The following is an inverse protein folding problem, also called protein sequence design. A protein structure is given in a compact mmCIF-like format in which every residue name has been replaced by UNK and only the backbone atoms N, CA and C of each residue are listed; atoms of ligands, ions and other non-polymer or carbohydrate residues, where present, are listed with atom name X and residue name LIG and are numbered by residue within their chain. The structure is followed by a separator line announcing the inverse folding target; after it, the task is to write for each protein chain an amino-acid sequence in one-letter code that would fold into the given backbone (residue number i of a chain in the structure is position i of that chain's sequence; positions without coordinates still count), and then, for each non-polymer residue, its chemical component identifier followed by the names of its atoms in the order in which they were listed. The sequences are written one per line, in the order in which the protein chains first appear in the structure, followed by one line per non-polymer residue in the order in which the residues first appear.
data_IF_462375811645
#
_entry.id   IF_462375811645
#
_cell.length_a   1.000
_cell.length_b   1.000
_cell.length_c   1.000
_cell.angle_alpha   90.00
_cell.angle_beta   90.00
_cell.angle_gamma   90.00
#
_symmetry.space_group_name_H-M   'P 1'
#
loop_
_entity.id
_entity.type
_entity.pdbx_description
1 polymer ?
#
# COMPACT_ATOMS: atom_id res chain seq x y z
N UNK A 1 66.44 -43.90 -9.49
CA UNK A 1 66.74 -44.53 -8.74
C UNK A 1 65.38 -45.40 -8.12
N UNK A 2 65.18 -46.36 -7.92
CA UNK A 2 64.24 -47.55 -7.80
C UNK A 2 63.30 -46.48 -6.81
N UNK A 3 61.89 -47.31 -7.56
CA UNK A 3 60.64 -48.07 -6.55
C UNK A 3 61.10 -49.29 -5.62
N UNK A 4 60.30 -50.02 -4.58
CA UNK A 4 58.98 -49.90 -4.69
C UNK A 4 58.11 -50.05 -3.30
N UNK A 5 57.22 -50.27 -3.23
CA UNK A 5 55.90 -51.28 -2.86
C UNK A 5 54.68 -51.20 -2.05
N UNK A 6 53.76 -51.74 -2.56
CA UNK A 6 52.52 -52.33 -1.75
C UNK A 6 52.61 -53.40 -1.31
N UNK A 7 51.30 -53.97 -0.74
CA UNK A 7 49.86 -53.82 -0.47
C UNK A 7 49.64 -54.09 0.89
N UNK A 8 48.19 -53.89 0.89
CA UNK A 8 47.25 -54.99 1.43
C UNK A 8 45.75 -54.23 1.67
N UNK A 9 44.85 -55.09 1.14
CA UNK A 9 43.59 -55.21 1.23
C UNK A 9 42.91 -55.68 2.26
N UNK A 10 42.01 -55.33 2.73
CA UNK A 10 41.19 -55.74 3.51
C UNK A 10 39.29 -55.25 3.39
N UNK A 11 38.73 -56.34 2.80
CA UNK A 11 37.24 -56.06 2.23
C UNK A 11 36.28 -56.41 3.73
N UNK A 12 35.48 -55.26 3.61
CA UNK A 12 34.45 -55.54 4.46
C UNK A 12 33.27 -55.58 4.23
N UNK A 13 32.30 -56.47 3.70
CA UNK A 13 31.23 -56.61 3.64
C UNK A 13 30.01 -56.22 4.64
N UNK A 14 29.45 -54.85 4.05
CA UNK A 14 28.22 -54.45 5.21
C UNK A 14 27.17 -54.45 4.57
N UNK A 15 26.44 -55.43 4.81
CA UNK A 15 24.50 -55.02 3.91
C UNK A 15 24.21 -53.74 4.71
N UNK A 16 23.47 -53.62 4.17
CA UNK A 16 22.65 -51.92 4.50
C UNK A 16 21.00 -52.37 3.53
N UNK A 17 20.40 -52.42 4.56
CA UNK A 17 19.33 -52.29 4.11
C UNK A 17 18.31 -51.20 3.40
N UNK A 18 17.82 -50.89 2.05
CA UNK A 18 17.11 -50.12 1.54
C UNK A 18 16.29 -49.58 2.20
N UNK A 19 15.76 -48.62 2.94
CA UNK A 19 14.88 -48.32 3.59
C UNK A 19 14.04 -47.25 2.96
N UNK A 20 13.29 -47.17 1.90
CA UNK A 20 12.72 -46.36 1.04
C UNK A 20 11.38 -45.32 2.22
N UNK A 21 12.44 -44.49 2.56
CA UNK A 21 11.18 -43.18 3.04
C UNK A 21 10.44 -42.29 1.90
N UNK A 22 9.83 -42.28 1.27
CA UNK A 22 8.85 -41.32 0.46
C UNK A 22 8.74 -40.23 1.10
N UNK A 23 9.21 -39.20 0.78
CA UNK A 23 9.05 -37.82 1.79
C UNK A 23 8.07 -37.28 0.68
N UNK A 24 6.81 -37.47 1.09
CA UNK A 24 6.06 -36.54 0.62
C UNK A 24 5.94 -35.04 0.58
N UNK A 25 6.61 -34.48 -0.66
CA UNK A 25 6.28 -33.33 -0.88
C UNK A 25 4.97 -32.51 -0.65
N UNK A 26 4.31 -32.14 0.34
CA UNK A 26 3.04 -31.34 0.08
C UNK A 26 3.86 -29.90 0.01
N UNK A 27 3.24 -29.43 -1.08
CA UNK A 27 3.15 -28.15 -2.29
C UNK A 27 2.51 -27.60 -0.90
N UNK A 28 2.35 -27.16 0.31
CA UNK A 28 1.43 -25.95 0.86
C UNK A 28 2.18 -24.75 -0.16
N UNK A 29 1.11 -24.54 -0.80
CA UNK A 29 1.19 -22.80 -1.88
C UNK A 29 0.71 -21.92 -0.44
N UNK A 30 1.45 -21.53 -0.06
CA UNK A 30 1.02 -20.43 0.93
C UNK A 30 0.99 -19.19 -0.39
N UNK A 31 -0.60 -19.38 0.55
CA UNK A 31 -1.15 -17.82 -0.44
C UNK A 31 0.08 -16.57 -0.50
N UNK A 32 -0.22 -16.03 -1.08
CA UNK A 32 0.78 -14.54 -1.47
C UNK A 32 0.42 -14.09 -0.48
N UNK A 33 1.36 -13.96 0.88
CA UNK A 33 0.60 -12.96 1.26
C UNK A 33 1.15 -11.51 1.07
N UNK A 34 -0.47 -10.57 1.12
CA UNK A 34 0.31 -9.35 0.61
C UNK A 34 1.15 -9.00 1.47
N UNK A 35 1.80 -8.06 0.69
CA UNK A 35 3.00 -7.32 1.36
C UNK A 35 2.23 -6.06 2.45
N UNK A 36 2.24 -6.20 3.41
CA UNK A 36 1.62 -4.85 4.05
C UNK A 36 2.62 -4.07 4.15
N UNK A 37 2.43 -2.89 4.48
CA UNK A 37 3.44 -2.00 3.90
C UNK A 37 4.13 -1.63 5.11
N UNK A 38 4.81 -1.94 5.39
CA UNK A 38 5.83 -1.55 7.18
C UNK A 38 6.26 -0.39 6.56
N UNK A 39 5.56 0.53 7.54
CA UNK A 39 6.03 2.22 7.73
C UNK A 39 6.64 1.79 9.10
N UNK A 40 8.22 2.43 9.38
CA UNK A 40 9.11 2.43 10.07
C UNK A 40 8.63 3.20 11.11
N UNK A 41 7.90 4.22 10.96
CA UNK A 41 6.80 5.37 12.27
C UNK A 41 5.86 4.86 12.41
N UNK A 42 5.90 5.23 13.79
CA UNK A 42 4.93 4.16 15.02
C UNK A 42 3.57 4.65 14.84
N UNK A 43 2.53 3.87 14.30
CA UNK A 43 1.51 3.99 14.03
C UNK A 43 0.83 4.69 15.55
N UNK A 44 -0.34 6.01 15.36
CA UNK A 44 -0.83 6.40 16.26
C UNK A 44 -2.10 5.19 16.95
N UNK A 45 -2.53 5.79 17.99
CA UNK A 45 -3.59 4.64 18.82
C UNK A 45 -4.81 4.92 18.14
N UNK A 46 -5.10 3.50 18.07
CA UNK A 46 -7.23 3.77 17.03
C UNK A 46 -7.40 4.52 18.19
N UNK A 47 -8.62 4.94 17.76
CA UNK A 47 -9.44 6.09 18.54
C UNK A 47 -11.08 5.61 18.22
N UNK A 48 -10.72 5.15 17.21
CA UNK A 48 -12.11 3.85 16.38
C UNK A 48 -12.36 2.71 16.20
N UNK A 49 -13.25 1.86 16.81
CA UNK A 49 -13.40 0.12 16.95
C UNK A 49 -13.61 0.53 15.27
N UNK A 50 -13.32 -1.27 14.96
CA UNK A 50 -13.76 -2.05 13.68
C UNK A 50 -15.23 -1.86 13.30
N UNK A 51 -15.71 -1.75 12.46
CA UNK A 51 -17.39 -1.34 12.38
C UNK A 51 -18.37 -0.33 12.82
N UNK A 52 -17.40 0.94 13.40
CA UNK A 52 -17.81 1.85 13.78
C UNK A 52 -18.14 2.68 12.77
N UNK A 53 -18.82 4.01 12.26
CA UNK A 53 -18.64 4.68 11.18
C UNK A 53 -17.16 6.15 11.80
N UNK A 54 -16.18 6.05 10.74
CA UNK A 54 -15.47 6.91 10.64
C UNK A 54 -16.06 8.13 10.56
N UNK A 55 -15.35 9.07 11.59
CA UNK A 55 -16.09 10.67 11.13
C UNK A 55 -14.93 11.41 9.97
N UNK A 56 -15.43 12.23 9.22
CA UNK A 56 -15.16 13.02 8.09
C UNK A 56 -14.44 14.42 8.55
N UNK A 57 -13.66 14.51 8.34
CA UNK A 57 -12.81 16.01 8.63
C UNK A 57 -12.43 15.71 10.10
N UNK A 58 -12.17 17.13 10.56
CA UNK A 58 -11.81 17.33 12.05
C UNK A 58 -10.63 17.36 11.91
N UNK A 59 -9.40 17.43 10.79
CA UNK A 59 -8.15 17.49 10.79
C UNK A 59 -7.58 19.40 11.19
N UNK A 60 -6.90 19.61 10.72
CA UNK A 60 -6.23 20.59 10.99
C UNK A 60 -5.14 20.99 9.22
N UNK A 61 -5.15 22.17 8.59
CA UNK A 61 -4.06 22.71 7.62
C UNK A 61 -2.49 22.12 8.14
N UNK A 62 -1.69 21.43 7.86
CA UNK A 62 -0.50 21.49 7.95
C UNK A 62 0.71 21.02 6.68
N UNK A 63 1.77 22.01 6.99
CA UNK A 63 2.58 21.65 6.05
C UNK A 63 3.76 21.09 6.72
N UNK A 64 3.80 21.64 7.72
CA UNK A 64 4.96 20.76 8.05
C UNK A 64 6.11 20.94 8.51
N UNK A 65 7.56 21.03 9.30
CA UNK A 65 8.62 21.09 9.45
C UNK A 65 9.18 20.28 8.43
N UNK A 66 10.41 20.24 8.26
CA UNK A 66 11.26 19.34 8.03
C UNK A 66 11.65 17.89 8.94
N UNK A 67 11.20 16.98 8.87
CA UNK A 67 11.59 15.47 9.42
C UNK A 67 12.23 14.37 9.06
N UNK A 68 12.58 13.59 9.96
CA UNK A 68 13.66 12.18 9.52
C UNK A 68 12.85 11.19 9.63
N UNK A 69 13.20 10.07 8.77
CA UNK A 69 12.35 8.74 9.45
C UNK A 69 14.04 7.91 9.11
N UNK A 70 14.24 6.84 9.55
CA UNK A 70 15.64 6.22 8.90
C UNK A 70 16.81 6.60 8.59
N UNK A 71 16.77 8.21 9.05
CA UNK A 71 18.00 8.73 7.96
C UNK A 71 17.80 9.57 7.17
N UNK A 72 16.61 9.46 6.38
CA UNK A 72 16.00 10.20 5.82
C UNK A 72 15.03 11.26 5.46
N UNK A 73 15.59 12.82 5.34
CA UNK A 73 14.72 13.85 5.57
C UNK A 73 13.75 13.63 4.33
N UNK A 74 12.68 14.26 5.05
CA UNK A 74 12.11 14.30 4.26
C UNK A 74 11.36 16.30 4.50
N UNK A 75 11.05 17.14 3.55
CA UNK A 75 11.23 18.37 3.93
C UNK A 75 9.66 18.67 3.30
N UNK A 76 8.32 18.86 3.82
CA UNK A 76 6.98 19.45 3.23
C UNK A 76 7.33 20.56 2.81
N UNK A 77 6.16 21.04 1.60
CA UNK A 77 6.05 22.10 1.24
C UNK A 77 4.79 22.20 -0.01
N UNK A 78 4.44 23.79 -0.23
CA UNK A 78 3.69 23.76 -0.89
C UNK A 78 4.25 23.68 -2.31
N UNK A 79 3.57 22.81 -2.99
CA UNK A 79 4.57 22.43 -4.52
C UNK A 79 3.02 22.36 -5.61
N UNK A 80 2.38 23.64 -5.84
CA UNK A 80 1.27 23.51 -7.14
C UNK A 80 1.54 22.79 -8.38
N UNK A 81 3.05 23.02 -8.48
CA UNK A 81 3.41 21.22 -9.95
C UNK A 81 4.06 20.17 -9.63
N UNK A 82 3.28 19.79 -8.39
CA UNK A 82 3.97 18.51 -8.46
C UNK A 82 3.27 17.65 -9.34
N UNK A 83 3.98 16.80 -9.82
CA UNK A 83 4.06 15.84 -10.84
C UNK A 83 4.82 14.65 -11.05
N UNK A 84 4.47 13.60 -10.39
CA UNK A 84 5.56 12.53 -10.51
C UNK A 84 5.27 11.49 -10.75
N UNK A 85 6.03 10.46 -11.13
CA UNK A 85 5.62 9.17 -11.22
C UNK A 85 6.63 8.17 -10.33
N UNK A 86 5.95 6.77 -10.05
CA UNK A 86 6.12 6.31 -8.72
C UNK A 86 5.83 4.91 -8.46
N UNK A 87 6.19 4.49 -7.45
CA UNK A 87 5.17 3.31 -7.24
C UNK A 87 4.47 3.84 -5.99
N UNK A 88 3.14 3.30 -6.08
CA UNK A 88 2.21 3.46 -4.99
C UNK A 88 2.36 2.08 -4.44
N UNK A 89 1.07 2.15 -3.28
CA UNK A 89 1.50 1.02 -2.00
C UNK A 89 -0.21 1.32 -1.54
N UNK A 90 -0.73 0.40 -0.76
CA UNK A 90 -1.80 0.91 0.15
C UNK A 90 -1.63 0.38 1.71
N UNK A 91 -2.47 1.12 2.52
CA UNK A 91 -2.40 0.78 3.72
C UNK A 91 -3.91 0.55 4.24
N UNK A 92 -4.16 -0.53 5.25
CA UNK A 92 -5.56 -0.82 5.10
C UNK A 92 -5.88 -1.30 6.10
N UNK A 93 -5.85 -2.25 6.91
CA UNK A 93 -6.42 -2.63 8.27
C UNK A 93 -6.20 -2.49 9.46
N UNK A 94 -4.74 -2.62 9.68
CA UNK A 94 -3.94 -1.62 10.86
C UNK A 94 -3.76 -0.38 11.60
N UNK A 95 -4.27 0.48 9.95
CA UNK A 95 -4.58 1.98 10.31
C UNK A 95 -5.83 2.45 10.48
N UNK A 96 -6.87 1.07 10.39
CA UNK A 96 -7.87 1.92 10.03
C UNK A 96 -8.56 2.60 11.74
N UNK A 97 -9.11 3.26 11.75
CA UNK A 97 -9.77 4.26 13.09
C UNK A 97 -8.36 4.82 13.85
N UNK A 98 -7.56 4.77 12.97
CA UNK A 98 -6.37 5.70 13.87
C UNK A 98 -6.02 7.26 13.24
N UNK A 99 -5.71 8.09 13.67
CA UNK A 99 -4.81 9.73 13.69
C UNK A 99 -4.08 9.63 12.52
N UNK A 100 -4.49 10.48 11.57
CA UNK A 100 -3.69 10.91 10.88
C UNK A 100 -2.90 11.76 10.95
N UNK A 101 -1.89 12.22 10.24
CA UNK A 101 -0.78 13.19 10.47
C UNK A 101 -1.27 14.46 10.60
N UNK A 102 -2.68 14.56 10.14
CA UNK A 102 -3.64 16.20 9.93
C UNK A 102 -3.98 16.14 11.21
N UNK A 103 -4.52 15.29 11.66
CA UNK A 103 -5.80 14.70 12.79
C UNK A 103 -6.76 14.08 12.41
N UNK A 104 -7.11 14.00 11.28
CA UNK A 104 -8.24 13.27 10.79
C UNK A 104 -8.13 11.73 11.28
N UNK A 105 -9.32 10.84 11.02
CA UNK A 105 -9.15 9.74 11.19
C UNK A 105 -9.46 8.90 9.61
N UNK A 106 -8.37 7.87 9.71
CA UNK A 106 -8.02 7.20 8.77
C UNK A 106 -9.25 6.17 8.65
N UNK A 107 -10.05 6.17 7.49
CA UNK A 107 -11.01 5.66 7.44
C UNK A 107 -10.45 4.70 5.84
N UNK A 108 -10.37 3.26 5.75
CA UNK A 108 -9.67 2.11 4.78
C UNK A 108 -10.53 2.19 3.35
N UNK A 109 -12.18 2.94 3.91
CA UNK A 109 -13.38 2.82 2.64
C UNK A 109 -13.07 4.28 2.04
N UNK A 110 -12.73 4.92 2.61
CA UNK A 110 -12.42 6.47 2.19
C UNK A 110 -11.64 6.36 0.93
N UNK A 111 -11.60 7.75 -0.38
CA UNK A 111 -10.62 7.59 -1.42
C UNK A 111 -9.71 8.67 -0.35
N UNK A 112 -8.61 8.34 0.41
CA UNK A 112 -7.47 8.50 1.02
C UNK A 112 -6.25 8.28 0.41
N UNK A 113 -5.04 9.10 0.85
CA UNK A 113 -3.91 8.71 0.36
C UNK A 113 -2.59 9.26 1.80
N UNK A 114 -1.75 8.95 1.90
CA UNK A 114 -0.84 9.58 2.39
C UNK A 114 0.67 9.93 1.97
N UNK A 115 1.16 10.82 1.89
CA UNK A 115 2.19 11.37 1.12
C UNK A 115 3.09 12.20 1.82
N UNK A 116 4.47 12.38 1.42
CA UNK A 116 5.76 11.99 2.50
C UNK A 116 5.87 14.01 2.75
N UNK A 117 5.63 14.64 1.40
CA UNK A 117 5.75 16.44 1.71
C UNK A 117 5.12 17.11 1.16
N UNK A 118 3.55 16.58 0.17
CA UNK A 118 2.70 17.51 -0.25
C UNK A 118 2.16 18.07 0.98
N UNK A 119 1.45 19.51 1.20
CA UNK A 119 0.32 19.84 2.17
C UNK A 119 -0.94 18.85 2.55
N UNK A 120 -1.30 19.39 3.85
CA UNK A 120 -1.87 17.89 4.68
C UNK A 120 -3.44 19.15 5.20
N UNK A 121 -4.67 19.05 4.45
CA UNK A 121 -5.07 18.09 3.58
C UNK A 121 -5.14 18.48 2.38
N UNK A 122 -4.89 17.84 1.00
CA UNK A 122 -4.64 18.05 0.15
C UNK A 122 -5.35 17.17 -0.99
N UNK A 123 -5.88 17.35 -2.38
CA UNK A 123 -6.10 16.99 -3.86
C UNK A 123 -5.20 16.21 -4.06
N UNK A 124 -5.05 15.43 -4.68
CA UNK A 124 -3.93 14.88 -6.06
C UNK A 124 -4.87 14.16 -6.86
N UNK A 125 -4.61 13.76 -8.09
CA UNK A 125 -4.78 13.05 -8.80
C UNK A 125 -3.86 11.50 -9.28
N UNK A 126 -4.55 10.69 -8.96
CA UNK A 126 -3.56 9.38 -9.08
C UNK A 126 -4.61 8.51 -10.10
N UNK A 127 -3.16 8.27 -11.00
CA UNK A 127 -3.64 7.69 -12.07
C UNK A 127 -2.49 6.45 -12.48
N UNK A 128 -3.39 5.24 -11.92
CA UNK A 128 -2.75 3.79 -12.76
C UNK A 128 -2.05 3.62 -13.82
N UNK A 129 -1.10 3.85 -14.31
CA UNK A 129 0.05 3.90 -15.34
C UNK A 129 -0.03 2.37 -16.69
N UNK A 130 -0.61 1.18 -15.89
CA UNK A 130 -1.16 -0.03 -16.56
C UNK A 130 -2.30 0.10 -16.69
N UNK A 131 -3.54 0.44 -16.40
CA UNK A 131 -4.58 0.67 -16.78
C UNK A 131 -5.56 1.66 -17.45
N UNK A 132 -4.43 3.33 -16.99
CA UNK A 132 -5.35 4.48 -17.24
C UNK A 132 -6.50 4.99 -16.17
N UNK A 133 -6.75 4.05 -15.12
CA UNK A 133 -7.50 4.55 -14.09
C UNK A 133 -7.19 5.47 -13.76
N UNK A 134 -7.82 6.85 -13.11
CA UNK A 134 -7.38 7.57 -12.54
C UNK A 134 -8.28 7.65 -11.47
N UNK A 135 -8.21 8.37 -10.12
CA UNK A 135 -8.97 8.55 -9.09
C UNK A 135 -8.28 10.44 -8.68
N UNK A 136 -9.32 10.89 -8.42
CA UNK A 136 -8.90 12.18 -7.23
C UNK A 136 -8.83 11.65 -5.47
N UNK A 137 -7.97 12.05 -4.96
CA UNK A 137 -8.04 11.75 -3.75
C UNK A 137 -7.28 12.51 -2.53
N UNK A 138 -7.91 12.45 -1.15
CA UNK A 138 -7.73 13.01 -0.28
C UNK A 138 -6.00 13.06 0.16
N UNK A 139 -5.56 13.69 0.36
CA UNK A 139 -3.84 13.18 1.13
C UNK A 139 -3.95 13.81 2.58
N UNK A 140 -4.00 13.16 3.48
CA UNK A 140 -4.33 13.57 4.52
C UNK A 140 -3.35 13.29 5.77
N UNK A 141 -2.63 12.43 5.21
CA UNK A 141 -1.77 11.56 5.98
C UNK A 141 -0.11 11.45 5.40
N UNK A 142 0.71 11.36 6.43
CA UNK A 142 2.87 11.13 5.72
C UNK A 142 3.33 10.21 5.80
N UNK A 143 3.59 9.51 5.05
CA UNK A 143 4.15 8.82 4.53
C UNK A 143 3.82 8.39 2.37
N UNK A 144 4.35 7.89 1.75
CA UNK A 144 5.58 6.18 2.67
C UNK A 144 6.48 6.51 3.11
N UNK A 145 7.55 5.64 3.41
CA UNK A 145 9.12 5.96 4.04
C UNK A 145 10.19 4.86 3.32
N UNK A 146 9.24 3.70 2.65
CA UNK A 146 10.29 2.93 2.05
C UNK A 146 10.67 3.60 0.14
N UNK A 147 11.73 3.39 0.23
CA UNK A 147 12.37 3.64 -0.96
C UNK A 147 11.39 3.08 -2.09
N UNK A 148 11.35 4.13 -3.30
CA UNK A 148 10.97 4.33 -4.33
C UNK A 148 9.25 4.15 -4.40
N UNK A 149 8.55 4.61 -3.67
CA UNK A 149 7.22 4.52 -3.14
C UNK A 149 6.68 6.36 -3.00
N UNK A 150 5.72 6.62 -3.82
CA UNK A 150 5.45 7.84 -3.93
C UNK A 150 4.74 8.49 -3.29
N UNK A 151 3.33 7.54 -3.13
CA UNK A 151 1.84 7.34 -2.57
C UNK A 151 2.16 6.10 -2.23
N UNK A 152 1.31 6.14 -0.73
CA UNK A 152 0.15 5.03 -0.16
C UNK A 152 -1.11 5.37 -0.17
N UNK A 153 -1.71 4.88 -0.37
CA UNK A 153 -3.59 4.81 -0.61
C UNK A 153 -4.08 4.22 0.24
N UNK A 154 -5.58 4.66 0.13
CA UNK A 154 -6.52 3.76 1.25
C UNK A 154 -6.70 2.15 -0.03
N UNK A 155 -7.24 1.01 1.31
CA UNK A 155 -7.83 0.32 0.25
C UNK A 155 -8.98 0.11 -0.43
N UNK A 156 -9.91 0.94 -0.68
CA UNK A 156 -10.41 1.58 -1.22
C UNK A 156 -10.33 1.77 -2.93
N UNK A 157 -9.55 2.82 -2.27
CA UNK A 157 -8.29 3.41 -3.77
C UNK A 157 -7.74 2.62 -4.66
N UNK A 158 -7.17 1.55 -3.88
CA UNK A 158 -6.52 0.90 -4.48
C UNK A 158 -7.01 -0.18 -5.12
N UNK A 159 -8.19 -0.51 -4.75
CA UNK A 159 -9.28 -1.91 -5.65
C UNK A 159 -9.82 -0.72 -6.26
N UNK A 160 -10.51 0.07 -6.30
CA UNK A 160 -10.74 1.18 -7.61
C UNK A 160 -9.48 1.65 -8.87
N UNK A 161 -8.59 1.83 -8.46
CA UNK A 161 -6.99 1.47 -9.17
C UNK A 161 -6.54 0.66 -9.90
N UNK A 162 -7.24 -0.39 -9.35
CA UNK A 162 -7.07 -1.82 -10.33
C UNK A 162 -5.99 -2.93 -10.07
N UNK A 163 -5.24 -2.12 -8.66
CA UNK A 163 -3.73 -3.24 -7.79
C UNK A 163 -3.80 -3.45 -6.30
N UNK A 164 -5.62 -3.76 -5.76
CA UNK A 164 -5.55 -4.12 -4.55
C UNK A 164 -5.00 -5.79 -3.97
N UNK A 165 -4.90 -6.41 -5.47
CA UNK A 165 -4.63 -7.76 -5.38
C UNK A 165 -3.38 -8.15 -5.66
N UNK A 166 -2.04 -7.25 -6.04
CA UNK A 166 -1.02 -7.12 -6.59
C UNK A 166 -0.16 -6.03 -5.53
N UNK A 167 -0.88 -5.38 -4.37
CA UNK A 167 -0.11 -4.76 -3.55
C UNK A 167 0.37 -2.93 -3.92
N UNK A 168 0.90 -3.32 -4.96
CA UNK A 168 1.34 -2.32 -5.75
C UNK A 168 1.51 -2.03 -7.11
N UNK A 169 0.94 -0.77 -7.17
CA UNK A 169 1.20 -0.57 -9.13
C UNK A 169 2.56 0.71 -9.60
N UNK A 170 2.70 1.12 -10.82
CA UNK A 170 3.15 2.39 -11.11
C UNK A 170 2.35 3.44 -11.25
N UNK A 171 2.34 4.53 -10.86
CA UNK A 171 1.30 5.74 -10.40
C UNK A 171 2.01 7.14 -11.16
N UNK A 172 1.18 7.71 -11.77
CA UNK A 172 1.37 9.06 -11.77
C UNK A 172 0.77 10.23 -10.57
N UNK A 173 1.35 11.03 -9.77
CA UNK A 173 0.72 11.65 -8.62
C UNK A 173 0.76 13.37 -9.39
N UNK A 174 -0.22 14.33 -9.28
CA UNK A 174 -0.67 15.06 -9.39
C UNK A 174 -0.96 15.86 -8.83
N UNK A 175 -0.47 16.80 -8.29
CA UNK A 175 -0.86 17.75 -7.23
C UNK A 175 -2.76 18.78 -8.03
N UNK A 176 -3.80 18.34 -6.96
CA UNK A 176 -5.03 19.41 -7.49
C UNK A 176 -5.46 20.91 -6.64
N UNK A 177 -4.68 20.69 -5.74
CA UNK A 177 -5.85 21.83 -4.74
C UNK A 177 -5.58 21.40 -3.52
N UNK A 178 -6.24 22.54 -2.51
CA UNK A 178 -5.89 21.88 -1.17
C UNK A 178 -7.32 20.99 -0.63
N UNK A 179 -7.16 20.35 -0.19
CA UNK A 179 -8.84 19.56 0.70
C UNK A 179 -9.54 20.46 0.97
N UNK A 180 -10.54 20.59 1.83
CA UNK A 180 -11.58 21.04 2.98
C UNK A 180 -11.53 20.80 3.74
N UNK A 181 -11.58 21.12 5.08
CA UNK A 181 -11.62 20.62 6.43
C UNK A 181 -12.73 20.11 7.23
N UNK A 182 -13.39 20.64 6.26
CA UNK A 182 -14.71 19.57 6.40
C UNK A 182 -15.12 18.17 6.47
N UNK A 183 -13.75 17.52 5.75
CA UNK A 183 -14.02 16.20 5.26
C UNK A 183 -15.03 15.94 4.26
N UNK A 184 -15.47 17.03 3.79
CA UNK A 184 -16.81 16.89 2.68
C UNK A 184 -15.67 16.52 1.10
N UNK A 185 -16.25 15.18 0.74
CA UNK A 185 -15.97 14.09 -0.52
C UNK A 185 -16.74 14.26 -1.85
N UNK A 186 -17.10 14.94 -1.87
CA UNK A 186 -18.61 15.06 -2.86
C UNK A 186 -17.66 15.30 -4.26
N UNK A 187 -16.55 15.86 -3.89
CA UNK A 187 -15.58 16.08 -5.45
C UNK A 187 -15.18 14.67 -5.67
N UNK A 188 -14.19 14.33 -5.12
CA UNK A 188 -14.05 12.67 -4.97
C UNK A 188 -14.72 11.94 -5.66
N UNK A 189 -16.12 11.57 -5.04
CA UNK A 189 -17.12 10.95 -5.68
C UNK A 189 -17.66 11.33 -6.82
N UNK A 190 -17.46 12.74 -6.94
CA UNK A 190 -18.03 13.06 -8.53
C UNK A 190 -17.32 12.81 -9.52
N UNK A 191 -15.63 13.05 -8.89
CA UNK A 191 -14.33 12.51 -9.94
C UNK A 191 -14.57 11.22 -10.72
N UNK A 192 -14.90 10.18 -9.44
CA UNK A 192 -15.55 8.81 -9.43
C UNK A 192 -15.67 8.22 -10.27
N UNK A 193 -17.59 8.74 -10.13
CA UNK A 193 -18.22 8.81 -11.14
C UNK A 193 -18.47 9.19 -12.11
N UNK A 194 -17.63 9.93 -12.54
CA UNK A 194 -17.37 10.48 -13.95
C UNK A 194 -16.58 9.75 -14.78
N UNK A 195 -15.91 8.86 -13.97
CA UNK A 195 -15.10 7.80 -14.80
C UNK A 195 -15.83 6.83 -15.65
N UNK A 196 -15.43 6.30 -16.75
CA UNK A 196 -16.05 5.63 -17.79
C UNK A 196 -16.12 4.27 -17.36
N UNK A 197 -14.47 3.83 -16.67
CA UNK A 197 -14.26 2.59 -16.15
C UNK A 197 -15.65 2.01 -14.59
N UNK A 198 -15.82 2.97 -14.29
CA UNK A 198 -16.35 3.15 -13.07
C UNK A 198 -18.15 2.69 -13.63
N UNK A 199 -18.56 3.65 -14.23
CA UNK A 199 -20.43 3.67 -14.78
C UNK A 199 -20.01 2.25 -15.41
N UNK A 200 -19.08 1.75 -16.57
CA UNK A 200 -19.29 0.40 -16.62
C UNK A 200 -18.99 -0.80 -15.54
N UNK A 201 -18.22 -0.60 -14.79
CA UNK A 201 -18.60 -1.41 -13.46
C UNK A 201 -19.70 -1.43 -12.49
N UNK A 202 -20.64 -0.65 -12.67
CA UNK A 202 -22.09 -0.21 -11.87
C UNK A 202 -23.03 -0.45 -12.94
N UNK A 203 -23.03 -1.10 -13.93
CA UNK A 203 -24.00 -1.57 -15.11
C UNK A 203 -23.89 -2.76 -15.02
N UNK A 204 -22.49 -3.29 -14.92
CA UNK A 204 -22.47 -4.81 -14.86
C UNK A 204 -22.56 -5.53 -13.77
N UNK A 205 -22.71 -4.71 -12.59
CA UNK A 205 -22.78 -4.98 -10.73
C UNK A 205 -24.39 -6.15 -10.78
N UNK A 206 -24.24 -7.59 -10.89
CA UNK A 206 -25.67 -7.89 -10.56
C UNK A 206 -26.83 -7.33 -9.69
N UNK A 207 -27.83 -6.95 -9.96
CA UNK A 207 -28.76 -6.00 -9.27
C UNK A 207 -29.45 -6.79 -7.44
N UNK A 208 -28.84 -6.46 -6.62
CA UNK A 208 -28.69 -7.03 -5.29
C UNK A 208 -30.18 -6.42 -5.11
N UNK A 209 -30.75 -7.63 -5.17
CA UNK A 209 -32.22 -7.53 -4.79
C UNK A 209 -32.38 -6.75 -3.34
N UNK A 210 -32.93 -6.06 -2.50
CA UNK A 210 -33.19 -5.76 -1.43
C UNK A 210 -33.99 -6.39 -0.79
#
# INVERSE_FOLDING_TARGET
MRVPLRPFAVACLGLFAAALLASGCSNSERPAAGMEPRSSAPASHRVIAYGQPVPKGGGSYKVGDPYQIDGQWHTPREDPGYDRTGIASYYAHDFHGRRTANGEIFDMSALSAAHPTLPLPSLVYVTNMENGRTLLLRVNDRGPYVNNRVIDVSRAAARYLGFETRGTARVRVRYAGRAPLTGDDRQEQRFLASQSWFRVALSHAPYASR
#
